data_IF_802390010448
#
_entry.id   IF_802390010448
#
_cell.length_a   1.000
_cell.length_b   1.000
_cell.length_c   1.000
_cell.angle_alpha   90.00
_cell.angle_beta   90.00
_cell.angle_gamma   90.00
#
_symmetry.space_group_name_H-M   'P 1'
#
loop_
_entity.id
_entity.type
_entity.pdbx_description
1 polymer ?
#
# COMPACT_ATOMS: atom_id res chain seq x y z
N UNK A 1 -20.38 6.50 14.54
CA UNK A 1 -19.83 7.48 13.07
C UNK A 1 -20.17 6.52 12.04
N UNK A 2 -21.21 5.26 11.96
CA UNK A 2 -22.01 5.55 10.64
C UNK A 2 -21.56 5.11 9.20
N UNK A 3 -20.30 4.74 9.45
CA UNK A 3 -19.73 4.29 8.33
C UNK A 3 -18.99 3.05 8.22
N UNK A 4 -19.53 2.75 6.34
CA UNK A 4 -19.23 0.96 6.18
C UNK A 4 -17.62 0.39 6.03
N UNK A 5 -17.46 -0.10 7.27
CA UNK A 5 -15.90 -0.71 7.34
C UNK A 5 -15.83 -2.21 7.16
N UNK A 6 -14.92 -2.34 6.76
CA UNK A 6 -14.27 -3.31 6.63
C UNK A 6 -12.51 -3.95 6.49
N UNK A 7 -12.35 -4.65 6.91
CA UNK A 7 -10.58 -4.89 7.79
C UNK A 7 -10.45 -6.57 6.17
N UNK A 8 -9.29 -5.84 5.80
CA UNK A 8 -8.41 -7.01 4.83
C UNK A 8 -6.99 -7.26 5.58
N UNK A 9 -6.84 -8.38 5.87
CA UNK A 9 -6.34 -9.19 6.68
C UNK A 9 -4.93 -10.06 5.78
N UNK A 10 -5.32 -9.88 4.34
CA UNK A 10 -4.64 -10.95 3.28
C UNK A 10 -4.68 -10.20 1.92
N UNK A 11 -3.35 -10.70 1.45
CA UNK A 11 -3.55 -10.45 -0.11
C UNK A 11 -4.39 -10.81 -0.94
N UNK A 12 -4.84 -11.96 -0.83
CA UNK A 12 -5.85 -13.13 -1.60
C UNK A 12 -7.32 -12.45 -1.77
N UNK A 13 -7.52 -11.78 -0.49
CA UNK A 13 -8.86 -11.11 -0.37
C UNK A 13 -8.87 -9.56 -0.57
N UNK A 14 -7.93 -8.67 -0.85
CA UNK A 14 -7.50 -7.54 -1.33
C UNK A 14 -8.35 -7.62 -2.52
N UNK A 15 -8.36 -8.01 -3.69
CA UNK A 15 -9.00 -7.90 -4.77
C UNK A 15 -10.47 -7.45 -4.36
N UNK A 16 -11.42 -8.27 -4.04
CA UNK A 16 -12.48 -8.65 -3.79
C UNK A 16 -12.88 -7.29 -2.70
N UNK A 17 -11.95 -6.78 -1.52
CA UNK A 17 -12.28 -5.94 -0.69
C UNK A 17 -12.23 -4.53 -1.17
N UNK A 18 -11.14 -4.50 -2.20
CA UNK A 18 -11.28 -3.28 -3.09
C UNK A 18 -12.47 -3.18 -3.61
N UNK A 19 -12.42 -4.33 -4.75
CA UNK A 19 -13.84 -3.91 -5.72
C UNK A 19 -14.98 -3.78 -4.57
N UNK A 20 -15.35 -4.36 -3.86
CA UNK A 20 -16.40 -3.73 -2.41
C UNK A 20 -16.50 -2.42 -1.95
N UNK A 21 -15.52 -1.90 -1.56
CA UNK A 21 -15.12 -0.58 -1.36
C UNK A 21 -15.07 0.63 -2.62
N UNK A 22 -14.76 0.69 -3.40
CA UNK A 22 -14.67 1.41 -4.60
C UNK A 22 -15.95 1.42 -5.18
N UNK A 23 -16.97 0.51 -5.57
CA UNK A 23 -18.14 0.06 -5.75
C UNK A 23 -19.79 0.61 -4.35
N UNK A 24 -19.06 0.62 -3.32
CA UNK A 24 -19.91 1.41 -2.39
C UNK A 24 -20.42 2.51 -3.23
N UNK A 25 -21.57 3.43 -2.41
CA UNK A 25 -22.55 4.55 -2.54
C UNK A 25 -21.03 5.48 -2.02
N UNK A 26 -21.39 6.18 -2.74
CA UNK A 26 -20.13 7.93 -3.08
C UNK A 26 -21.04 8.63 -2.27
N UNK A 27 -22.55 8.23 -1.70
CA UNK A 27 -22.63 9.18 -0.74
C UNK A 27 -22.59 9.15 0.58
N UNK A 28 -22.00 7.89 0.47
CA UNK A 28 -22.12 7.39 2.20
C UNK A 28 -20.18 6.77 2.88
N UNK A 29 -19.68 7.05 3.41
CA UNK A 29 -18.25 7.05 3.84
C UNK A 29 -18.01 5.66 4.15
N UNK A 30 -17.06 5.22 3.66
CA UNK A 30 -16.39 3.65 3.46
C UNK A 30 -15.14 4.12 4.15
N UNK A 31 -14.74 2.74 5.11
CA UNK A 31 -13.51 2.40 5.65
C UNK A 31 -13.00 1.26 5.13
N UNK A 32 -11.59 1.01 5.10
CA UNK A 32 -11.36 0.21 5.03
C UNK A 32 -9.68 -0.23 5.51
N UNK A 33 -9.88 -1.32 6.88
CA UNK A 33 -8.76 -1.33 7.19
C UNK A 33 -7.35 -2.15 6.60
N UNK A 34 -6.70 -2.63 6.38
CA UNK A 34 -5.81 -2.86 5.94
C UNK A 34 -4.37 -3.34 6.75
N UNK A 35 -4.54 -4.26 6.92
CA UNK A 35 -3.37 -5.28 8.23
C UNK A 35 -1.72 -5.23 6.99
N UNK A 36 -1.02 -4.25 7.17
CA UNK A 36 0.21 -4.77 5.89
C UNK A 36 1.44 -4.88 6.66
N UNK A 37 2.72 -5.22 6.04
CA UNK A 37 4.26 -5.56 6.72
C UNK A 37 4.31 -4.22 7.09
N UNK A 38 5.08 -3.89 8.68
CA UNK A 38 5.59 -3.09 9.09
C UNK A 38 6.71 -2.68 8.91
N UNK A 39 7.79 -3.70 8.48
CA UNK A 39 9.17 -3.32 7.80
C UNK A 39 9.42 -3.15 6.85
N UNK A 40 8.98 -2.49 5.98
CA UNK A 40 9.35 -2.42 4.49
C UNK A 40 9.26 -1.26 4.42
N UNK A 41 10.92 -1.30 3.69
CA UNK A 41 11.25 0.27 3.19
C UNK A 41 10.48 0.97 1.23
N UNK A 42 10.59 1.80 1.77
CA UNK A 42 10.00 2.62 0.21
C UNK A 42 11.14 2.85 -0.33
N UNK A 43 11.48 2.24 -1.78
CA UNK A 43 12.18 1.85 -2.71
C UNK A 43 11.25 2.71 -4.37
N UNK A 44 12.23 3.26 -5.03
CA UNK A 44 13.89 3.83 -4.75
C UNK A 44 13.98 4.84 -3.98
N UNK A 45 15.23 5.01 -2.98
CA UNK A 45 15.15 6.26 -2.01
C UNK A 45 16.70 6.76 -2.40
N UNK A 46 16.98 8.03 -2.45
CA UNK A 46 17.87 8.91 -2.63
C UNK A 46 18.80 9.29 -1.28
N UNK A 47 19.39 8.88 -0.75
CA UNK A 47 19.98 9.42 0.71
C UNK A 47 20.45 10.45 0.58
N UNK A 48 20.64 10.97 2.06
CA UNK A 48 21.43 12.55 1.87
C UNK A 48 22.43 12.53 1.59
N UNK A 49 22.76 13.72 0.64
CA UNK A 49 24.11 13.57 0.18
C UNK A 49 24.76 12.87 -1.69
N UNK A 50 24.10 11.74 -1.90
CA UNK A 50 23.92 11.15 -3.41
C UNK A 50 23.32 11.96 -4.16
N UNK A 51 23.77 11.90 -5.11
CA UNK A 51 23.01 12.33 -6.70
C UNK A 51 21.55 11.78 -6.80
N UNK A 52 21.16 12.20 -7.53
CA UNK A 52 19.62 11.43 -8.32
C UNK A 52 19.79 9.99 -8.87
N UNK A 53 21.02 10.00 -9.85
CA UNK A 53 21.32 8.76 -10.36
C UNK A 53 21.89 7.78 -9.33
N UNK A 54 22.45 7.72 -8.22
CA UNK A 54 22.77 6.62 -6.87
C UNK A 54 22.29 6.49 -5.88
N UNK A 55 20.54 6.43 -6.21
CA UNK A 55 19.54 6.19 -5.82
C UNK A 55 19.65 4.62 -5.35
N UNK A 56 19.39 4.14 -4.22
CA UNK A 56 19.03 2.76 -3.89
C UNK A 56 17.72 2.24 -4.40
N UNK A 57 18.02 1.12 -5.52
CA UNK A 57 17.05 0.51 -5.95
C UNK A 57 16.90 -0.61 -5.02
N UNK A 58 15.45 -1.30 -4.86
CA UNK A 58 14.83 -2.40 -4.08
C UNK A 58 16.26 -4.11 -4.19
N UNK A 59 16.24 -4.30 -3.22
CA UNK A 59 17.01 -5.13 -3.50
C UNK A 59 16.65 -6.38 -4.68
N UNK A 60 16.14 -6.90 -4.84
CA UNK A 60 15.84 -7.85 -6.14
C UNK A 60 16.22 -6.88 -7.35
N UNK A 61 16.37 -5.73 -7.34
CA UNK A 61 16.38 -5.06 -8.65
C UNK A 61 18.32 -5.05 -8.94
N UNK A 62 19.05 -5.08 -8.16
CA UNK A 62 20.46 -4.96 -7.99
C UNK A 62 20.76 -6.49 -8.71
N UNK A 63 21.76 -5.98 -10.26
CA UNK A 63 22.60 -6.51 -10.52
C UNK A 63 23.45 -7.18 -9.52
N UNK A 64 23.47 -8.68 -9.81
CA UNK A 64 24.70 -9.20 -9.12
C UNK A 64 26.43 -8.50 -9.23
#
# INVERSE_FOLDING_TARGET
MGVHAMRCTSAAELPEKMAKSLAYDNNKPVFMECLVEHNEHVFPMVPGGSALHEGILHPSLRKA
#
